data_IF_710126243166
#
_entry.id   IF_710126243166
#
_cell.length_a   1.000
_cell.length_b   1.000
_cell.length_c   1.000
_cell.angle_alpha   90.00
_cell.angle_beta   90.00
_cell.angle_gamma   90.00
#
_symmetry.space_group_name_H-M   'P 1'
#
loop_
_entity.id
_entity.type
_entity.pdbx_description
1 polymer ?
#
# COMPACT_ATOMS: atom_id res chain seq x y z
N UNK A 1 -9.82 12.73 18.49
CA UNK A 1 -8.60 12.98 17.61
C UNK A 1 -9.23 13.35 16.03
N UNK A 2 -8.57 14.15 14.97
CA UNK A 2 -8.35 14.30 13.56
C UNK A 2 -7.97 13.57 12.72
N UNK A 3 -8.09 13.00 11.78
CA UNK A 3 -7.44 12.36 11.06
C UNK A 3 -6.75 13.59 9.71
N UNK A 4 -5.83 13.49 9.05
CA UNK A 4 -5.08 14.11 7.84
C UNK A 4 -5.73 13.24 6.21
N UNK A 5 -6.43 13.69 5.63
CA UNK A 5 -7.30 12.53 4.86
C UNK A 5 -7.10 13.21 3.36
N UNK A 6 -5.65 12.93 2.53
CA UNK A 6 -5.91 13.31 1.43
C UNK A 6 -6.62 13.26 0.36
N UNK A 7 -7.74 11.89 0.48
CA UNK A 7 -8.64 11.85 -0.53
C UNK A 7 -9.45 10.67 0.08
N UNK A 8 -10.44 10.41 -0.29
CA UNK A 8 -11.47 9.24 -0.04
C UNK A 8 -12.17 9.23 -1.08
N UNK A 9 -11.93 7.38 -1.94
CA UNK A 9 -12.16 7.63 -3.23
C UNK A 9 -12.65 5.91 -3.53
N UNK A 10 -13.76 5.86 -4.24
CA UNK A 10 -14.12 4.14 -4.75
C UNK A 10 -16.10 4.32 -4.72
N UNK A 11 -16.13 2.66 -4.81
CA UNK A 11 -15.32 1.36 -5.40
C UNK A 11 -15.01 1.62 -6.09
N UNK A 12 -13.94 0.93 -6.01
CA UNK A 12 -13.27 0.46 -7.21
C UNK A 12 -12.88 -0.82 -6.81
N UNK A 13 -11.50 -1.32 -7.12
CA UNK A 13 -10.41 -2.74 -7.48
C UNK A 13 -9.13 -2.13 -6.42
N UNK A 14 -8.75 -3.10 -5.80
CA UNK A 14 -7.29 -2.61 -5.27
C UNK A 14 -6.43 -3.37 -6.49
N UNK A 15 -5.56 -2.54 -6.53
CA UNK A 15 -4.51 -2.65 -7.83
C UNK A 15 -3.34 -3.27 -7.54
N UNK A 16 -3.01 -4.06 -6.44
CA UNK A 16 -2.11 -4.31 -5.60
C UNK A 16 -2.15 -5.54 -4.68
N UNK A 17 -0.70 -6.11 -4.73
CA UNK A 17 -0.75 -6.81 -3.29
C UNK A 17 -1.58 -8.10 -3.18
N UNK A 18 -2.18 -8.60 -2.13
CA UNK A 18 -2.76 -9.43 -1.69
C UNK A 18 -3.98 -9.88 -2.05
N UNK A 19 -4.72 -8.28 -2.33
CA UNK A 19 -6.00 -7.86 -2.18
C UNK A 19 -6.17 -7.34 -4.10
N UNK A 20 -5.24 -7.74 -4.57
CA UNK A 20 -5.32 -7.46 -6.39
C UNK A 20 -7.06 -7.93 -6.49
N UNK A 21 -7.87 -7.04 -7.44
CA UNK A 21 -9.11 -7.40 -7.89
C UNK A 21 -10.11 -7.15 -7.03
N UNK A 22 -9.63 -7.18 -6.10
CA UNK A 22 -11.02 -6.99 -4.60
C UNK A 22 -11.30 -5.74 -4.96
N UNK A 23 -13.03 -5.61 -4.49
CA UNK A 23 -13.74 -4.24 -4.72
C UNK A 23 -13.61 -3.90 -3.21
N UNK A 24 -12.88 -2.16 -3.26
CA UNK A 24 -12.36 -1.18 -2.46
C UNK A 24 -12.45 -0.01 -2.61
N UNK A 25 -12.91 0.21 -0.72
CA UNK A 25 -13.20 1.73 -1.14
C UNK A 25 -11.96 2.17 -0.09
N UNK A 26 -10.78 3.64 -1.30
CA UNK A 26 -9.47 3.54 -0.62
C UNK A 26 -9.65 4.82 0.79
N UNK A 27 -9.20 5.17 1.56
CA UNK A 27 -8.61 5.72 2.41
C UNK A 27 -7.23 6.46 2.72
N UNK A 28 -7.06 7.46 1.82
CA UNK A 28 -5.61 8.07 1.14
C UNK A 28 -5.13 8.66 2.67
N UNK A 29 -4.08 8.16 3.56
CA UNK A 29 -3.64 9.46 4.95
C UNK A 29 -2.66 10.56 3.84
N UNK A 30 -2.66 11.85 4.80
CA UNK A 30 -2.25 12.83 4.08
C UNK A 30 -0.77 12.54 4.96
N UNK A 31 0.23 12.80 4.45
CA UNK A 31 1.62 12.94 5.43
C UNK A 31 2.54 11.26 4.95
N UNK A 32 4.16 11.28 4.99
CA UNK A 32 4.61 10.27 5.05
C UNK A 32 5.91 10.59 5.92
N UNK A 33 6.40 9.69 6.67
CA UNK A 33 7.83 9.49 7.36
C UNK A 33 8.89 8.91 6.30
N UNK A 34 8.43 9.12 4.85
CA UNK A 34 9.68 8.73 3.77
C UNK A 34 9.09 9.59 2.39
N UNK A 35 10.40 9.87 1.95
CA UNK A 35 10.39 10.31 0.53
C UNK A 35 10.70 9.96 -0.67
N UNK A 36 10.30 8.69 -0.95
CA UNK A 36 10.62 8.06 -2.27
C UNK A 36 10.69 8.61 -3.33
N UNK A 37 11.78 8.60 -3.95
CA UNK A 37 12.20 9.04 -5.88
C UNK A 37 11.18 8.61 -6.51
N UNK A 38 10.40 7.64 -6.16
CA UNK A 38 9.28 7.32 -7.60
C UNK A 38 8.26 7.05 -6.42
N UNK A 39 7.55 8.29 -5.95
CA UNK A 39 6.34 7.64 -5.01
C UNK A 39 5.62 8.34 -5.45
N UNK A 40 4.33 7.85 -6.56
CA UNK A 40 3.39 7.93 -6.89
C UNK A 40 1.91 8.73 -6.75
N UNK A 41 2.32 8.74 -5.06
CA UNK A 41 1.36 9.95 -4.44
C UNK A 41 2.11 10.77 -3.88
N UNK A 42 3.01 11.23 -4.11
CA UNK A 42 3.48 12.94 -3.68
C UNK A 42 2.34 13.71 -3.40
N UNK A 43 1.36 13.76 -3.53
CA UNK A 43 0.18 14.78 -3.56
C UNK A 43 0.06 14.17 -2.14
N UNK A 44 -0.29 13.39 -1.42
CA UNK A 44 -0.86 12.53 -0.12
C UNK A 44 0.90 12.86 0.68
N UNK A 45 1.89 13.06 0.33
CA UNK A 45 3.31 12.53 0.61
C UNK A 45 4.05 14.34 1.32
N UNK A 46 4.22 14.69 0.01
CA UNK A 46 4.32 16.09 0.19
C UNK A 46 3.86 17.28 1.06
N UNK A 47 4.35 17.91 1.71
CA UNK A 47 4.15 19.08 2.87
C UNK A 47 3.62 20.00 1.98
N UNK A 48 3.72 20.47 0.42
CA UNK A 48 3.47 21.66 -0.07
C UNK A 48 1.67 21.04 -0.42
N UNK A 49 1.26 19.96 -0.76
CA UNK A 49 -0.09 19.35 -0.82
C UNK A 49 -0.80 19.24 0.55
N UNK A 50 -0.28 20.00 1.85
CA UNK A 50 -0.79 20.13 2.57
C UNK A 50 -2.09 20.86 2.77
N UNK A 51 -2.33 21.67 1.97
CA UNK A 51 -3.24 22.80 1.76
C UNK A 51 -4.83 21.89 1.27
N UNK A 52 -4.18 20.99 0.40
CA UNK A 52 -5.35 20.22 -0.12
C UNK A 52 -6.25 18.97 1.02
N UNK A 53 -5.09 18.76 1.89
CA UNK A 53 -5.66 17.42 2.87
C UNK A 53 -6.68 18.15 3.96
N UNK A 54 -7.44 17.32 4.21
CA UNK A 54 -9.00 17.10 4.82
C UNK A 54 -8.33 16.73 6.50
N UNK A 55 -8.57 17.89 7.34
CA UNK A 55 -8.92 17.25 8.97
C UNK A 55 -10.48 16.68 9.06
N UNK A 56 -10.36 15.22 8.95
CA UNK A 56 -11.63 14.78 9.15
C UNK A 56 -11.98 14.09 10.55
N UNK A 57 -12.65 13.79 11.79
CA UNK A 57 -13.21 13.14 12.31
C UNK A 57 -13.23 11.47 11.89
N UNK A 58 -12.77 9.86 12.98
CA UNK A 58 -13.16 9.17 12.18
C UNK A 58 -14.70 9.25 11.80
N UNK A 59 -15.24 9.38 12.30
CA UNK A 59 -16.92 9.49 11.76
C UNK A 59 -17.15 9.86 10.56
N UNK A 60 -16.62 11.30 10.47
CA UNK A 60 -17.03 11.95 9.21
C UNK A 60 -16.29 11.26 7.85
N UNK A 61 -15.23 10.14 8.39
CA UNK A 61 -14.54 9.62 7.07
C UNK A 61 -15.20 8.38 6.96
N UNK A 62 -15.64 7.41 8.41
CA UNK A 62 -16.71 6.35 8.33
C UNK A 62 -18.03 7.22 7.71
N UNK A 63 -18.67 8.28 7.59
CA UNK A 63 -19.46 8.05 6.86
C UNK A 63 -19.78 8.46 5.76
N UNK A 64 -18.61 8.75 4.84
CA UNK A 64 -18.22 9.18 4.01
C UNK A 64 -18.18 7.72 2.60
N UNK A 65 -17.07 6.75 3.71
CA UNK A 65 -16.76 5.65 3.04
C UNK A 65 -18.17 4.67 3.19
N UNK A 66 -19.22 4.66 3.72
CA UNK A 66 -20.65 4.40 4.03
C UNK A 66 -21.00 5.11 2.66
N UNK A 67 -21.02 6.27 2.40
CA UNK A 67 -21.69 6.65 1.27
C UNK A 67 -21.41 5.97 -0.04
N UNK A 68 -20.15 5.87 0.09
CA UNK A 68 -19.35 5.56 -1.36
C UNK A 68 -19.53 4.02 -1.18
N UNK A 69 -19.90 3.34 -0.44
CA UNK A 69 -20.00 1.77 -0.51
C UNK A 69 -21.88 1.38 -0.98
N UNK A 70 -22.86 2.45 -0.55
CA UNK A 70 -24.04 2.42 -0.58
C UNK A 70 -24.73 2.08 0.75
N UNK A 71 -23.46 1.45 1.77
CA UNK A 71 -23.83 0.67 3.40
C UNK A 71 -23.26 -0.73 2.54
N UNK A 72 -22.79 -0.96 1.81
CA UNK A 72 -22.59 -2.66 1.86
C UNK A 72 -21.04 -2.99 1.94
N UNK A 73 -21.12 -3.94 3.07
CA UNK A 73 -19.77 -4.03 3.35
C UNK A 73 -18.74 -4.60 2.69
N UNK A 74 -17.70 -3.97 2.37
CA UNK A 74 -16.65 -4.37 1.06
C UNK A 74 -15.21 -4.15 2.13
N UNK A 75 -13.71 -4.17 1.79
CA UNK A 75 -12.36 -3.68 2.03
C UNK A 75 -12.23 -2.48 1.57
N UNK A 76 -12.09 -2.12 3.26
CA UNK A 76 -11.48 -0.54 3.45
C UNK A 76 -10.38 -0.46 3.10
N UNK A 77 -9.18 0.35 2.14
CA UNK A 77 -8.08 0.11 2.11
C UNK A 77 -7.18 1.56 2.87
N UNK A 78 -6.43 1.03 3.78
CA UNK A 78 -5.81 2.22 4.51
C UNK A 78 -4.31 2.73 3.53
N UNK A 79 -4.30 4.04 2.79
CA UNK A 79 -3.25 3.41 2.01
C UNK A 79 -2.90 5.23 2.20
N UNK A 80 -1.92 6.02 1.17
CA UNK A 80 -1.46 7.24 0.65
C UNK A 80 -0.17 7.45 1.46
N UNK A 81 0.07 8.56 1.96
CA UNK A 81 1.60 8.66 2.49
C UNK A 81 2.20 7.49 3.24
N UNK A 82 2.48 7.46 4.70
CA UNK A 82 2.21 6.30 5.75
C UNK A 82 0.94 6.39 6.48
N UNK A 83 -0.24 5.52 6.59
CA UNK A 83 -1.25 5.53 7.45
C UNK A 83 -0.90 5.35 8.74
N UNK A 84 0.27 4.62 8.91
CA UNK A 84 0.94 4.07 10.46
C UNK A 84 1.42 5.32 11.60
N UNK A 85 1.58 6.83 10.63
CA UNK A 85 2.24 7.72 11.04
C UNK A 85 0.35 8.74 12.14
N UNK A 86 -0.63 8.23 12.15
CA UNK A 86 -2.31 8.74 12.28
C UNK A 86 -2.61 7.42 12.89
N UNK A 87 -3.36 8.02 13.64
CA UNK A 87 -4.39 6.78 14.74
C UNK A 87 -5.84 6.68 13.81
N UNK A 88 -6.10 4.83 13.37
CA UNK A 88 -6.80 5.05 12.38
C UNK A 88 -7.63 3.84 13.30
N UNK A 89 -7.35 3.42 14.60
CA UNK A 89 -8.24 2.70 15.31
C UNK A 89 -9.53 2.86 15.35
N UNK A 90 -10.38 4.41 15.73
CA UNK A 90 -11.68 4.30 16.05
C UNK A 90 -12.39 4.41 14.51
N UNK A 91 -11.30 4.45 13.33
CA UNK A 91 -12.45 4.44 12.48
C UNK A 91 -12.26 2.94 12.13
N UNK A 92 -11.74 1.91 11.95
CA UNK A 92 -11.53 0.67 11.93
C UNK A 92 -12.69 0.37 12.70
N UNK A 93 -12.96 0.42 13.84
CA UNK A 93 -13.60 0.06 14.73
C UNK A 93 -15.13 0.17 14.58
N UNK A 94 -15.29 1.47 14.07
CA UNK A 94 -16.41 1.99 13.50
C UNK A 94 -16.95 1.02 12.11
N UNK A 95 -16.20 0.39 11.36
CA UNK A 95 -16.32 0.03 10.49
C UNK A 95 -16.73 -1.46 10.35
N UNK A 96 -15.72 -2.04 11.15
CA UNK A 96 -15.85 -3.38 11.74
C UNK A 96 -17.41 -3.52 12.31
N UNK A 97 -17.91 -2.86 12.69
CA UNK A 97 -19.33 -3.00 13.51
C UNK A 97 -20.41 -3.27 12.60
N UNK A 98 -20.02 -2.73 11.61
CA UNK A 98 -20.77 -2.90 10.17
C UNK A 98 -20.56 -3.91 9.28
N UNK A 99 -19.65 -4.58 9.93
CA UNK A 99 -18.66 -5.78 8.77
C UNK A 99 -18.07 -5.51 7.80
N UNK A 100 -17.33 -4.52 7.85
CA UNK A 100 -16.63 -3.60 6.54
C UNK A 100 -15.12 -4.78 6.88
N UNK A 101 -14.16 -5.27 6.66
CA UNK A 101 -13.14 -5.74 5.95
C UNK A 101 -11.96 -4.07 6.05
N UNK A 102 -10.84 -4.28 7.06
CA UNK A 102 -10.14 -3.38 7.11
C UNK A 102 -8.39 -3.92 6.56
N UNK A 103 -7.60 -3.19 5.15
CA UNK A 103 -6.33 -3.46 5.18
C UNK A 103 -5.43 -2.43 4.98
N UNK A 104 -4.23 -2.19 5.35
CA UNK A 104 -3.52 -1.04 5.81
C UNK A 104 -2.02 -1.14 4.68
N UNK A 105 -1.93 -0.59 4.40
CA UNK A 105 -0.08 -0.52 3.29
C UNK A 105 0.60 0.40 4.36
N UNK A 106 1.93 -0.10 4.61
CA UNK A 106 2.37 0.91 5.36
C UNK A 106 4.10 -0.04 5.00
N UNK A 107 5.23 1.05 4.66
CA UNK A 107 6.86 1.08 4.59
C UNK A 107 7.37 0.03 6.10
N UNK A 108 6.54 0.27 6.73
CA UNK A 108 6.93 -1.02 8.39
C UNK A 108 7.87 0.09 9.05
N UNK A 109 7.96 1.60 9.16
CA UNK A 109 8.69 2.58 9.27
C UNK A 109 7.86 2.70 11.03
N UNK A 110 6.95 2.73 11.26
CA UNK A 110 6.07 3.27 12.35
C UNK A 110 4.70 1.81 12.65
N UNK A 111 5.63 1.30 14.09
CA UNK A 111 4.40 -0.03 14.88
C UNK A 111 3.07 1.21 15.36
N UNK A 112 1.72 0.22 15.16
CA UNK A 112 0.70 0.73 15.72
C UNK A 112 0.08 -0.04 16.33
N UNK A 113 -0.89 0.31 17.55
CA UNK A 113 -1.55 -1.15 18.17
C UNK A 113 -2.45 -1.27 17.02
N UNK A 114 -2.89 -0.74 16.22
CA UNK A 114 -4.57 -0.92 15.51
C UNK A 114 -4.26 -1.57 14.65
N UNK A 115 -3.01 -1.92 14.42
CA UNK A 115 -2.72 -2.93 13.18
C UNK A 115 -3.20 -4.34 13.65
N UNK A 116 -3.35 -5.09 14.75
CA UNK A 116 -4.11 -5.68 15.39
C UNK A 116 -5.68 -6.44 14.99
N UNK A 117 -6.11 -4.70 14.72
CA UNK A 117 -7.65 -5.19 14.48
C UNK A 117 -7.63 -4.87 12.66
N UNK A 118 -6.94 -5.26 12.44
CA UNK A 118 -7.12 -5.13 11.16
C UNK A 118 -7.53 -6.67 10.12
N UNK A 119 -7.90 -6.45 8.88
CA UNK A 119 -8.29 -8.09 7.93
C UNK A 119 -6.95 -8.52 7.27
N UNK A 120 -6.39 -7.54 6.92
CA UNK A 120 -5.10 -7.54 6.38
C UNK A 120 -3.70 -6.34 6.46
N UNK A 121 -2.92 -6.72 6.82
CA UNK A 121 -1.71 -5.83 7.17
C UNK A 121 -0.68 -5.81 5.81
N UNK A 122 -0.33 -5.64 4.73
CA UNK A 122 0.77 -5.57 4.05
C UNK A 122 2.31 -4.37 4.35
N UNK A 123 3.26 -4.91 4.90
CA UNK A 123 4.40 -4.52 4.96
C UNK A 123 5.28 -4.37 3.84
N UNK A 124 5.31 -3.23 3.23
CA UNK A 124 5.80 -2.73 1.92
C UNK A 124 7.68 -2.09 2.01
N UNK A 125 8.42 -2.78 2.86
CA UNK A 125 9.69 -2.21 3.06
C UNK A 125 10.51 -1.36 1.68
N UNK A 126 11.04 -0.82 1.63
CA UNK A 126 11.34 0.32 0.50
C UNK A 126 12.60 -0.25 -0.27
N UNK A 127 12.75 -0.77 -1.19
CA UNK A 127 14.07 -1.29 -2.15
C UNK A 127 15.10 0.44 -2.16
N UNK A 128 16.59 -0.27 -2.56
CA UNK A 128 17.23 1.00 -3.14
C UNK A 128 17.25 1.85 -3.78
N UNK A 129 16.55 1.75 -4.55
CA UNK A 129 16.13 2.76 -5.96
C UNK A 129 14.99 3.97 -5.16
N UNK A 130 14.37 3.41 -3.81
CA UNK A 130 13.81 4.35 -3.37
C UNK A 130 14.00 5.81 -2.78
N UNK A 131 15.23 5.70 -2.59
CA UNK A 131 16.83 6.56 -2.01
C UNK A 131 16.40 6.60 -0.35
N UNK A 132 15.56 5.57 0.19
CA UNK A 132 15.08 5.11 2.04
C UNK A 132 16.06 4.13 2.48
N UNK A 133 16.27 4.06 3.52
CA UNK A 133 16.90 2.91 4.38
C UNK A 133 15.76 2.64 5.43
N UNK A 134 15.53 1.36 5.44
CA UNK A 134 14.86 0.55 6.45
C UNK A 134 15.46 0.07 7.64
N UNK A 135 14.26 0.82 8.53
CA UNK A 135 14.75 0.85 10.07
C UNK A 135 14.19 -1.05 9.79
N UNK A 136 14.99 -2.16 10.56
CA UNK A 136 14.25 -3.46 10.70
C UNK A 136 13.86 -3.29 12.02
N UNK A 137 14.65 -2.62 13.02
CA UNK A 137 13.80 -2.85 14.14
C UNK A 137 12.14 -2.50 14.42
N UNK A 138 12.25 -1.22 13.36
CA UNK A 138 10.59 -0.79 13.24
C UNK A 138 9.90 -1.65 12.86
N UNK A 139 10.51 -2.20 12.13
CA UNK A 139 9.82 -3.18 10.89
C UNK A 139 9.50 -4.50 11.56
N UNK A 140 9.87 -5.13 12.84
CA UNK A 140 10.13 -6.17 13.37
C UNK A 140 8.95 -5.67 14.37
N UNK A 141 9.28 -4.30 14.99
CA UNK A 141 7.43 -3.71 16.12
C UNK A 141 6.67 -3.55 15.49
N UNK A 142 6.26 -3.68 14.03
CA UNK A 142 4.98 -3.55 13.46
C UNK A 142 4.81 -4.74 13.12
N UNK A 143 5.76 -6.42 13.19
CA UNK A 143 4.78 -7.56 13.26
C UNK A 143 4.59 -7.80 14.49
N UNK A 144 5.15 -7.38 15.65
CA UNK A 144 5.13 -7.53 16.83
C UNK A 144 3.82 -6.96 16.86
N UNK A 145 3.55 -5.32 16.71
CA UNK A 145 2.21 -5.34 16.85
C UNK A 145 0.41 -5.37 16.09
N UNK A 146 0.77 -6.51 15.16
CA UNK A 146 -0.04 -7.17 14.47
C UNK A 146 -0.63 -8.52 15.03
N UNK A 147 0.65 -9.01 16.19
CA UNK A 147 0.23 -10.32 16.83
C UNK A 147 -0.60 -11.13 16.04
N UNK A 148 0.29 -11.57 14.86
CA UNK A 148 -0.59 -12.36 14.00
C UNK A 148 -1.77 -12.93 13.78
N UNK A 149 -2.53 -11.65 13.97
CA UNK A 149 -3.91 -11.44 14.03
C UNK A 149 -4.43 -10.92 12.28
N UNK A 150 -3.84 -9.82 11.75
CA UNK A 150 -4.06 -9.97 10.44
C UNK A 150 -3.94 -11.10 9.43
N UNK A 151 -3.84 -11.20 8.30
CA UNK A 151 -3.27 -11.54 7.15
C UNK A 151 -2.02 -10.78 6.61
N UNK A 152 -1.21 -11.39 7.32
CA UNK A 152 0.26 -10.41 6.84
C UNK A 152 1.35 -10.87 5.99
N UNK A 153 1.38 -9.71 5.19
CA UNK A 153 2.21 -9.98 3.79
C UNK A 153 3.39 -8.90 3.29
N UNK A 154 4.26 -9.54 2.89
CA UNK A 154 5.69 -8.77 2.37
C UNK A 154 5.35 -8.36 1.10
N UNK A 155 5.43 -6.98 0.53
CA UNK A 155 5.08 -6.42 -0.84
C UNK A 155 6.29 -5.39 -1.15
N UNK A 156 6.82 -5.83 -2.28
CA UNK A 156 8.03 -5.07 -2.66
C UNK A 156 7.85 -4.90 -3.92
N UNK A 157 8.18 -3.82 -4.23
CA UNK A 157 8.37 -2.80 -5.85
C UNK A 157 9.77 -3.08 -6.29
N UNK A 158 10.11 -3.29 -7.54
CA UNK A 158 10.91 -3.97 -7.92
C UNK A 158 11.35 -2.75 -9.34
N UNK A 159 12.53 -2.15 -9.54
CA UNK A 159 12.75 -1.40 -10.29
C UNK A 159 13.88 -1.89 -11.17
N UNK A 160 14.68 -2.44 -10.75
CA UNK A 160 15.98 -2.86 -11.51
C UNK A 160 16.46 -4.74 -10.63
N UNK A 161 17.83 -4.68 -10.76
CA UNK A 161 18.34 -6.09 -10.18
C UNK A 161 18.95 -5.60 -9.01
N UNK A 162 19.18 -4.20 -8.70
CA UNK A 162 19.88 -3.84 -7.78
C UNK A 162 18.66 -4.71 -6.77
N UNK A 163 17.54 -3.89 -7.25
CA UNK A 163 16.15 -4.14 -5.73
C UNK A 163 16.05 -5.12 -5.58
N UNK A 164 15.83 -6.26 -7.10
CA UNK A 164 15.24 -7.80 -6.91
C UNK A 164 16.57 -8.78 -6.08
N UNK A 165 17.72 -8.35 -5.80
CA UNK A 165 19.16 -8.91 -4.74
C UNK A 165 18.16 -8.35 -3.84
N UNK A 166 18.26 -6.82 -3.53
CA UNK A 166 17.63 -6.47 -1.72
C UNK A 166 16.55 -7.33 -1.42
N UNK A 167 15.50 -7.68 -2.56
CA UNK A 167 14.15 -7.63 -2.08
C UNK A 167 14.75 -9.41 -1.72
N UNK A 168 14.96 -10.40 -2.27
CA UNK A 168 15.77 -11.67 -1.77
C UNK A 168 16.27 -11.95 -0.58
N UNK A 169 17.72 -10.92 0.23
CA UNK A 169 17.41 -10.63 1.33
C UNK A 169 16.30 -10.00 2.35
N UNK A 170 16.09 -9.17 2.17
CA UNK A 170 14.89 -8.57 3.15
C UNK A 170 13.74 -10.04 3.04
N UNK A 171 13.23 -10.63 2.10
CA UNK A 171 12.16 -11.65 1.96
C UNK A 171 13.01 -13.14 2.92
N UNK A 172 14.15 -12.99 2.79
CA UNK A 172 15.01 -13.91 3.54
C UNK A 172 15.01 -14.04 5.45
N UNK A 173 14.59 -12.22 5.81
CA UNK A 173 14.57 -11.93 7.19
C UNK A 173 13.11 -12.71 7.84
N UNK A 174 12.41 -12.71 6.41
CA UNK A 174 10.84 -13.20 7.21
C UNK A 174 10.06 -14.32 6.45
N UNK A 175 10.90 -15.21 6.02
CA UNK A 175 10.58 -16.71 5.17
C UNK A 175 9.22 -17.11 5.22
N UNK A 176 8.07 -16.64 6.60
CA UNK A 176 6.94 -17.24 6.81
C UNK A 176 6.13 -16.32 6.13
N UNK A 177 6.47 -14.82 6.02
CA UNK A 177 5.47 -14.10 5.31
C UNK A 177 5.14 -14.43 3.88
N UNK A 178 3.86 -14.96 3.44
CA UNK A 178 3.78 -14.23 2.00
C UNK A 178 3.98 -13.34 1.43
N UNK A 179 4.65 -13.67 0.24
CA UNK A 179 5.74 -12.53 -0.25
C UNK A 179 4.94 -11.75 -1.96
N UNK A 180 4.94 -11.04 -2.43
CA UNK A 180 4.37 -10.02 -3.35
C UNK A 180 5.36 -8.94 -4.07
N UNK A 181 6.10 -9.42 -5.16
CA UNK A 181 7.06 -8.54 -5.92
C UNK A 181 6.04 -7.79 -7.25
N UNK A 182 6.37 -7.02 -7.59
CA UNK A 182 5.65 -5.96 -8.22
C UNK A 182 7.01 -4.86 -9.12
N UNK A 183 6.53 -4.72 -10.67
CA UNK A 183 7.52 -3.97 -11.39
C UNK A 183 6.88 -2.48 -10.57
N UNK A 184 7.87 -1.96 -10.70
CA UNK A 184 7.57 -0.51 -10.12
C UNK A 184 7.19 0.52 -11.40
N UNK A 185 6.38 1.48 -11.56
CA UNK A 185 6.25 2.62 -12.73
C UNK A 185 6.84 3.59 -12.66
N UNK A 186 7.64 3.73 -13.55
CA UNK A 186 9.06 4.72 -13.73
C UNK A 186 7.96 6.51 -14.26
N UNK A 187 6.79 6.16 -14.87
CA UNK A 187 6.30 7.16 -15.24
C UNK A 187 4.76 7.53 -14.04
N UNK A 188 5.24 9.22 -13.50
CA UNK A 188 4.56 9.49 -12.64
C UNK A 188 3.61 10.28 -12.96
N UNK A 189 3.95 11.38 -13.79
CA UNK A 189 3.07 12.62 -14.24
C UNK A 189 1.46 11.79 -14.73
N UNK A 190 0.92 12.46 -13.95
CA UNK A 190 -0.77 12.30 -14.32
C UNK A 190 -1.18 12.54 -15.21
N UNK A 191 -0.63 13.72 -16.30
CA UNK A 191 -0.86 13.88 -17.81
C UNK A 191 -0.51 13.39 -18.83
N UNK A 192 0.71 12.37 -18.63
CA UNK A 192 1.18 11.47 -19.35
C UNK A 192 0.66 10.28 -19.69
N UNK A 193 0.20 9.67 -20.85
CA UNK A 193 -0.20 8.12 -21.57
C UNK A 193 0.79 7.41 -20.43
N UNK A 194 0.44 6.56 -19.87
CA UNK A 194 1.63 5.27 -19.71
C UNK A 194 1.99 4.59 -20.61
N UNK A 195 3.59 4.26 -20.73
CA UNK A 195 3.87 3.04 -21.84
C UNK A 195 3.14 1.49 -21.15
N UNK A 196 2.63 1.21 -21.69
CA UNK A 196 1.78 -0.29 -20.73
C UNK A 196 2.82 -1.58 -21.55
N UNK A 197 3.40 -0.81 -23.00
CA UNK A 197 4.40 -2.24 -23.36
C UNK A 197 5.75 -2.24 -22.57
N UNK A 198 6.01 -0.68 -22.03
CA UNK A 198 7.33 -1.00 -21.43
C UNK A 198 6.62 -1.65 -19.60
N UNK A 199 5.78 -1.25 -19.01
CA UNK A 199 5.23 -1.90 -17.94
C UNK A 199 5.17 -3.45 -18.28
N UNK A 200 4.38 -4.40 -19.42
CA UNK A 200 4.84 -5.36 -19.59
C UNK A 200 5.67 -5.98 -19.45
N UNK A 201 6.89 -5.17 -20.52
CA UNK A 201 8.30 -5.65 -20.71
C UNK A 201 8.65 -5.65 -18.98
N UNK A 202 8.77 -5.26 -17.80
CA UNK A 202 9.21 -4.75 -16.80
C UNK A 202 8.64 -6.18 -16.36
N UNK A 203 7.67 -6.17 -16.51
CA UNK A 203 6.68 -7.42 -15.67
C UNK A 203 7.33 -8.55 -15.99
N UNK A 204 7.68 -8.58 -17.56
CA UNK A 204 8.33 -10.07 -18.12
C UNK A 204 9.18 -9.94 -17.38
N UNK A 205 10.48 -9.10 -17.38
CA UNK A 205 11.39 -9.61 -17.09
C UNK A 205 11.78 -9.96 -15.47
N UNK A 206 10.41 -9.50 -14.41
CA UNK A 206 10.56 -9.86 -12.86
C UNK A 206 9.89 -11.38 -13.09
N UNK A 207 9.16 -11.93 -14.06
CA UNK A 207 8.47 -12.86 -13.82
C UNK A 207 9.38 -14.10 -14.56
N UNK A 208 10.29 -13.59 -15.49
CA UNK A 208 11.55 -14.15 -16.47
C UNK A 208 12.44 -14.68 -14.97
N UNK A 209 13.18 -13.49 -14.09
CA UNK A 209 13.76 -13.50 -13.11
C UNK A 209 13.80 -14.37 -12.26
N UNK A 210 12.72 -14.38 -11.32
CA UNK A 210 12.09 -14.85 -10.64
C UNK A 210 11.87 -16.91 -10.83
N UNK A 211 11.41 -17.13 -12.10
CA UNK A 211 11.39 -18.23 -12.61
C UNK A 211 13.22 -18.80 -12.99
N UNK A 212 13.72 -18.22 -13.13
CA UNK A 212 15.36 -18.51 -13.75
C UNK A 212 15.95 -18.58 -12.34
N UNK A 213 15.48 -18.06 -11.07
CA UNK A 213 16.35 -18.16 -9.92
C UNK A 213 15.20 -19.19 -8.94
N UNK A 214 14.62 -19.80 -9.91
CA UNK A 214 13.41 -20.44 -8.86
C UNK A 214 13.65 -20.28 -7.12
N UNK A 215 12.84 -18.93 -7.55
CA UNK A 215 12.42 -18.53 -6.30
C UNK A 215 11.01 -18.11 -6.21
N UNK A 216 10.46 -19.13 -6.11
CA UNK A 216 8.78 -20.06 -5.93
C UNK A 216 8.28 -19.50 -4.98
N UNK A 217 8.41 -18.56 -4.08
CA UNK A 217 8.00 -18.31 -2.81
C UNK A 217 7.19 -16.80 -3.28
N UNK A 218 7.70 -16.55 -4.30
CA UNK A 218 7.41 -15.18 -5.16
C UNK A 218 6.47 -15.21 -6.02
N UNK A 219 4.94 -14.17 -5.39
CA UNK A 219 3.83 -14.25 -6.21
C UNK A 219 4.57 -12.90 -7.01
N UNK A 220 4.81 -12.35 -8.35
CA UNK A 220 4.84 -11.72 -9.23
C UNK A 220 3.48 -11.47 -9.80
N UNK A 221 2.94 -9.66 -9.33
CA UNK A 221 2.00 -9.21 -9.98
C UNK A 221 2.03 -8.37 -10.71
N UNK A 222 1.21 -7.67 -11.75
CA UNK A 222 1.37 -6.07 -11.97
C UNK A 222 0.57 -5.07 -11.07
N UNK A 223 0.93 -3.75 -11.34
CA UNK A 223 0.19 -2.99 -10.66
C UNK A 223 -1.64 -2.93 -11.59
N UNK A 224 -2.19 -3.73 -11.36
CA UNK A 224 -3.45 -3.30 -12.05
C UNK A 224 -4.17 -2.16 -12.41
N UNK A 225 -3.83 -1.37 -11.59
CA UNK A 225 -4.90 -0.03 -11.84
C UNK A 225 -3.78 0.83 -12.71
N UNK A 226 -2.44 0.61 -13.12
CA UNK A 226 -1.76 1.26 -13.95
C UNK A 226 -2.39 0.69 -15.04
N UNK A 227 -2.53 -0.70 -15.79
CA UNK A 227 -2.96 -0.92 -16.38
C UNK A 227 -4.40 -0.32 -16.97
N UNK A 228 -5.03 -0.52 -15.82
CA UNK A 228 -6.46 -0.06 -16.62
C UNK A 228 -6.55 1.50 -16.40
N UNK A 229 -5.75 1.97 -15.62
CA UNK A 229 -6.15 3.72 -15.86
C UNK A 229 -4.63 4.70 -16.02
N UNK A 230 -3.80 4.03 -16.41
CA UNK A 230 -2.51 4.67 -16.15
C UNK A 230 -2.64 5.23 -14.63
N UNK A 231 -1.86 6.81 -14.61
CA UNK A 231 -1.41 7.69 -13.88
C UNK A 231 -2.84 8.22 -12.85
N UNK A 232 -4.12 8.32 -13.41
CA UNK A 232 -5.17 8.77 -12.75
C UNK A 232 -5.33 8.43 -11.44
N UNK A 233 -5.91 9.64 -10.65
CA UNK A 233 -6.15 9.69 -9.35
C UNK A 233 -7.41 9.44 -8.92
N UNK A 234 -7.73 8.93 -8.03
CA UNK A 234 -9.31 8.61 -7.49
C UNK A 234 -10.48 7.19 -7.95
N UNK A 235 -9.47 6.35 -9.10
CA UNK A 235 -10.05 5.17 -9.64
C UNK A 235 -9.93 4.20 -9.41
#
# INVERSE_FOLDING_TARGET
MSLRISEIFGPTIQGEGVLIGAPTVFVRAGGCDYRCVWCDSMHAVDTAYRHQWQKMSAQAVWDEVRALSGGQPLTVSLSGGNPAIQDFGPLIALGKSDGYRFACETQGSVARQWFAELDTLVLSPKPPSSGEVVDWAAFESCLTMAQARPETVLKIVIFDETDYAWAREAAGRYPDLPLYLQPGNPDLDPQQSVDLAACTDRLLWLVEKVTADRWFAARVLPQLHVLLWGNKRGV
#
